data_IF_648529646932
#
_entry.id   IF_648529646932
#
_cell.length_a   1.000
_cell.length_b   1.000
_cell.length_c   1.000
_cell.angle_alpha   90.00
_cell.angle_beta   90.00
_cell.angle_gamma   90.00
#
_symmetry.space_group_name_H-M   'P 1'
#
loop_
_entity.id
_entity.type
_entity.pdbx_description
1 polymer ?
#
# COMPACT_ATOMS: atom_id res chain seq x y z
N UNK A 1 10.96 12.07 16.83
CA UNK A 1 10.87 12.21 15.31
C UNK A 1 10.76 11.56 14.89
N UNK A 2 9.87 10.53 14.29
CA UNK A 2 9.98 9.67 13.32
C UNK A 2 10.22 10.45 11.66
N UNK A 3 11.57 9.97 11.30
CA UNK A 3 11.98 10.77 9.87
C UNK A 3 10.57 10.37 9.06
N UNK A 4 10.24 11.26 8.26
CA UNK A 4 9.43 10.84 7.46
C UNK A 4 10.34 10.03 5.95
N UNK A 5 9.44 9.30 5.59
CA UNK A 5 9.99 8.60 4.04
C UNK A 5 10.63 9.20 3.17
N UNK A 6 11.68 8.75 2.65
CA UNK A 6 12.08 9.69 1.28
C UNK A 6 12.63 8.38 0.16
N UNK A 7 11.86 8.98 -0.61
CA UNK A 7 12.43 7.98 -1.58
C UNK A 7 13.75 7.92 -2.37
N UNK A 8 14.16 9.01 -2.03
CA UNK A 8 15.52 9.67 -2.13
C UNK A 8 16.99 8.82 -1.75
N UNK A 9 16.65 9.31 -0.25
CA UNK A 9 17.50 8.46 1.00
C UNK A 9 17.25 6.64 0.60
N UNK A 10 15.66 6.52 0.31
CA UNK A 10 15.69 4.99 0.53
C UNK A 10 16.52 4.17 -1.21
N UNK A 11 16.29 4.90 -2.40
CA UNK A 11 17.05 4.48 -3.24
C UNK A 11 18.77 4.46 -2.84
N UNK A 12 19.14 5.46 -2.03
CA UNK A 12 20.96 5.78 -1.73
C UNK A 12 21.09 4.80 -0.97
N UNK A 13 20.04 4.49 0.01
CA UNK A 13 20.65 3.02 1.00
C UNK A 13 20.58 1.78 0.03
N UNK A 14 20.09 1.46 -0.44
CA UNK A 14 19.91 0.14 -1.09
C UNK A 14 21.34 0.38 -2.11
N UNK A 15 22.29 1.75 -2.88
CA UNK A 15 22.89 1.88 -3.59
C UNK A 15 22.16 2.26 -5.33
N UNK A 16 21.44 2.15 -4.99
CA UNK A 16 20.76 2.12 -6.47
C UNK A 16 20.30 3.64 -7.54
N UNK A 17 21.30 3.56 -8.21
CA UNK A 17 21.40 5.14 -9.17
C UNK A 17 19.90 5.49 -9.81
N UNK A 18 19.64 6.65 -9.52
CA UNK A 18 18.74 7.20 -10.23
C UNK A 18 19.21 8.63 -10.88
N UNK A 19 18.58 7.94 -12.09
CA UNK A 19 19.26 9.20 -13.27
C UNK A 19 17.70 9.84 -13.80
N UNK A 20 17.87 11.23 -14.47
CA UNK A 20 17.13 11.53 -15.49
C UNK A 20 17.16 11.20 -16.80
N UNK A 21 16.23 10.71 -17.68
CA UNK A 21 16.63 10.96 -19.07
C UNK A 21 14.98 11.00 -19.63
N UNK A 22 14.63 11.30 -21.10
CA UNK A 22 13.22 11.05 -21.44
C UNK A 22 12.90 9.63 -21.53
N UNK A 23 11.82 9.24 -21.12
CA UNK A 23 11.07 8.28 -21.62
C UNK A 23 9.71 8.79 -22.11
N UNK A 24 9.54 7.40 -22.98
CA UNK A 24 8.73 7.61 -24.12
C UNK A 24 7.19 7.41 -23.66
N UNK A 25 7.35 6.44 -22.20
CA UNK A 25 5.69 6.09 -22.30
C UNK A 25 5.39 6.14 -20.92
N UNK A 26 6.33 6.04 -19.73
CA UNK A 26 6.22 5.90 -18.46
C UNK A 26 6.83 6.94 -17.94
N UNK A 27 6.47 7.75 -16.76
CA UNK A 27 7.45 8.86 -15.66
C UNK A 27 8.65 8.23 -14.84
N UNK A 28 8.68 6.76 -14.87
CA UNK A 28 9.46 6.23 -14.30
C UNK A 28 9.21 4.64 -14.09
N UNK A 29 10.67 4.20 -14.70
CA UNK A 29 10.93 2.83 -14.43
C UNK A 29 12.43 2.41 -13.80
N UNK A 30 12.04 1.09 -13.25
CA UNK A 30 13.29 -0.15 -12.56
C UNK A 30 14.06 -0.61 -13.65
N UNK A 31 15.01 -0.61 -14.24
CA UNK A 31 15.86 -0.87 -14.87
C UNK A 31 16.92 -2.41 -14.18
N UNK A 32 16.12 -3.93 -14.07
CA UNK A 32 16.76 -4.32 -13.51
C UNK A 32 18.18 -4.99 -13.84
N UNK A 33 18.51 -5.11 -15.30
CA UNK A 33 19.71 -5.97 -16.08
C UNK A 33 20.64 -4.59 -15.61
N UNK A 34 20.37 -2.92 -15.61
CA UNK A 34 21.31 -2.08 -15.19
C UNK A 34 21.24 -1.70 -13.90
N UNK A 35 20.50 -2.25 -12.88
CA UNK A 35 20.07 -2.17 -11.09
C UNK A 35 19.94 -0.81 -11.14
N UNK A 36 19.03 0.00 -11.63
CA UNK A 36 19.01 1.40 -12.25
C UNK A 36 17.80 2.19 -12.06
N UNK A 37 17.42 3.02 -11.29
CA UNK A 37 16.13 3.80 -11.64
C UNK A 37 16.02 4.47 -12.73
N UNK A 38 15.89 5.11 -13.61
CA UNK A 38 14.93 6.18 -14.45
C UNK A 38 13.47 7.29 -14.41
N UNK A 39 14.06 8.02 -13.94
CA UNK A 39 12.65 9.02 -14.24
C UNK A 39 12.62 9.76 -15.21
N UNK A 40 11.54 10.09 -15.62
CA UNK A 40 11.56 11.03 -16.94
C UNK A 40 11.78 12.61 -16.64
N UNK A 41 12.70 13.20 -18.17
CA UNK A 41 12.93 14.79 -17.44
C UNK A 41 11.88 15.38 -17.30
N UNK A 42 10.92 14.95 -17.56
CA UNK A 42 9.58 16.44 -17.70
C UNK A 42 8.19 15.45 -16.57
N UNK A 43 9.02 14.83 -15.64
CA UNK A 43 8.17 14.42 -14.77
C UNK A 43 8.16 15.76 -13.53
N UNK A 44 6.61 16.03 -13.66
CA UNK A 44 6.30 16.78 -12.64
C UNK A 44 6.69 16.61 -11.14
N UNK A 45 6.90 17.72 -10.41
CA UNK A 45 7.95 17.56 -9.12
C UNK A 45 6.69 17.19 -8.11
N UNK A 46 5.48 17.02 -7.99
CA UNK A 46 4.63 16.64 -7.35
C UNK A 46 4.66 14.98 -7.10
N UNK A 47 5.22 14.65 -8.62
CA UNK A 47 4.78 13.08 -8.86
C UNK A 47 6.25 12.40 -8.82
N UNK A 48 7.48 13.34 -8.39
CA UNK A 48 8.80 12.38 -8.37
C UNK A 48 8.66 11.55 -6.44
N UNK A 49 8.22 12.27 -5.84
CA UNK A 49 8.10 10.75 -4.44
C UNK A 49 7.38 10.06 -4.79
N UNK A 50 6.45 10.03 -5.11
CA UNK A 50 5.32 8.93 -5.43
C UNK A 50 5.87 8.11 -6.52
N UNK A 51 6.54 8.58 -7.52
CA UNK A 51 7.03 7.62 -8.13
C UNK A 51 8.22 7.07 -8.30
N UNK A 52 9.32 7.99 -7.22
CA UNK A 52 10.38 6.73 -7.10
C UNK A 52 10.30 6.10 -6.10
N UNK A 53 9.40 6.46 -4.86
CA UNK A 53 9.03 5.55 -4.15
C UNK A 53 8.39 3.98 -4.79
N UNK A 54 7.59 3.82 -5.88
CA UNK A 54 7.24 2.93 -6.63
C UNK A 54 7.87 2.23 -7.03
N UNK A 55 9.13 2.92 -7.73
CA UNK A 55 10.17 2.85 -8.19
C UNK A 55 11.37 1.75 -7.64
N UNK A 56 11.14 2.27 -6.33
CA UNK A 56 12.60 1.63 -5.19
C UNK A 56 11.32 0.37 -4.80
N UNK A 57 10.58 0.18 -4.60
CA UNK A 57 9.87 -0.86 -4.16
C UNK A 57 10.22 -2.20 -5.45
N UNK A 58 9.68 -1.51 -6.10
CA UNK A 58 10.74 -3.02 -7.54
C UNK A 58 12.21 -3.11 -7.10
N UNK A 59 12.58 -2.17 -7.07
CA UNK A 59 14.02 -2.40 -7.23
C UNK A 59 14.62 -2.80 -5.91
N UNK A 60 13.97 -3.04 -4.45
CA UNK A 60 13.96 -3.40 -3.54
C UNK A 60 13.62 -5.35 -3.35
N UNK A 61 12.90 -5.32 -3.95
CA UNK A 61 12.08 -6.80 -4.28
C UNK A 61 12.78 -7.59 -5.70
N UNK A 62 13.75 -6.79 -6.23
CA UNK A 62 14.39 -7.41 -7.41
C UNK A 62 13.36 -8.06 -8.45
N UNK A 63 12.06 -7.06 -8.58
CA UNK A 63 11.45 -7.37 -10.26
C UNK A 63 11.62 -7.49 -11.39
N UNK A 64 11.65 -8.39 -11.94
CA UNK A 64 11.80 -8.36 -13.57
C UNK A 64 11.51 -7.39 -14.39
N UNK A 65 11.90 -6.98 -15.53
CA UNK A 65 11.52 -6.31 -16.27
C UNK A 65 10.05 -6.25 -17.16
N UNK A 66 9.07 -4.95 -16.56
CA UNK A 66 7.98 -4.92 -17.56
C UNK A 66 6.52 -4.80 -16.25
N UNK A 67 5.45 -5.03 -16.65
CA UNK A 67 4.20 -4.95 -15.68
C UNK A 67 3.83 -6.10 -15.49
N UNK A 68 4.04 -6.78 -14.69
CA UNK A 68 3.45 -7.87 -14.36
C UNK A 68 2.47 -7.58 -13.08
N UNK A 69 1.61 -7.80 -13.05
CA UNK A 69 0.05 -6.77 -12.54
C UNK A 69 0.38 -7.32 -11.01
N UNK A 70 1.10 -8.77 -10.24
CA UNK A 70 1.77 -8.94 -8.83
C UNK A 70 2.83 -7.78 -7.89
N UNK A 71 3.31 -7.66 -8.98
CA UNK A 71 4.73 -6.50 -8.87
C UNK A 71 4.01 -4.93 -8.77
N UNK A 72 3.25 -5.08 -9.80
CA UNK A 72 2.67 -3.24 -9.78
C UNK A 72 1.31 -3.42 -8.50
N UNK A 73 0.78 -4.39 -8.44
CA UNK A 73 0.38 -4.11 -7.22
C UNK A 73 0.69 -4.46 -5.97
N UNK A 74 1.79 -5.02 -5.55
CA UNK A 74 2.38 -4.89 -4.20
C UNK A 74 3.16 -3.35 -4.50
N UNK A 75 4.14 -2.56 -5.52
CA UNK A 75 5.11 -2.02 -5.39
C UNK A 75 3.60 -0.84 -5.11
N UNK A 76 2.45 -0.28 -5.36
CA UNK A 76 1.78 0.60 -5.56
C UNK A 76 1.20 0.31 -3.98
N UNK A 77 1.13 -0.63 -3.50
CA UNK A 77 0.60 -0.83 -1.82
C UNK A 77 1.74 -0.45 -1.15
N UNK A 78 2.86 -0.97 -1.13
CA UNK A 78 4.13 -0.88 -0.06
C UNK A 78 4.40 0.84 -0.14
N UNK A 79 4.78 1.31 -1.94
CA UNK A 79 4.68 2.90 -1.57
C UNK A 79 3.75 3.58 -0.71
N UNK A 80 2.55 3.60 -1.02
CA UNK A 80 1.70 4.16 -0.36
C UNK A 80 1.74 4.25 1.07
N UNK A 81 1.75 2.75 1.64
CA UNK A 81 1.71 2.59 2.84
C UNK A 81 3.30 3.21 3.56
N UNK A 82 4.17 3.58 2.76
CA UNK A 82 5.45 4.52 3.23
C UNK A 82 5.43 6.22 2.98
N UNK A 83 4.11 6.34 2.61
CA UNK A 83 3.95 7.81 2.15
C UNK A 83 3.13 8.30 3.02
N UNK A 84 1.96 7.58 2.86
CA UNK A 84 0.71 8.28 3.69
C UNK A 84 0.63 8.40 4.72
N UNK A 85 0.64 9.05 5.97
CA UNK A 85 0.12 8.71 7.28
C UNK A 85 -1.45 8.54 6.86
N UNK A 86 -1.75 7.31 7.93
CA UNK A 86 -2.94 7.24 8.48
C UNK A 86 -3.80 8.06 8.53
N UNK A 87 -3.48 8.94 9.78
CA UNK A 87 -4.40 9.86 9.96
C UNK A 87 -4.73 10.96 9.09
N UNK A 88 -3.91 11.62 8.43
CA UNK A 88 -3.89 12.26 6.99
C UNK A 88 -4.63 11.76 6.70
N UNK A 89 -4.41 10.50 5.90
CA UNK A 89 -5.87 10.39 5.09
C UNK A 89 -6.90 9.74 5.62
N UNK A 90 -7.06 9.38 7.10
CA UNK A 90 -8.57 9.61 7.38
C UNK A 90 -9.37 10.51 7.50
N UNK A 91 -8.42 12.18 7.72
CA UNK A 91 -8.73 13.21 7.97
C UNK A 91 -9.53 13.82 6.38
N UNK A 92 -8.30 13.72 5.16
CA UNK A 92 -8.71 14.23 4.27
C UNK A 92 -10.08 13.75 3.80
N UNK A 93 -10.49 12.20 3.67
CA UNK A 93 -11.43 11.66 3.48
C UNK A 93 -12.42 12.09 3.95
N UNK A 94 -12.71 12.86 5.38
CA UNK A 94 -14.04 13.30 6.28
C UNK A 94 -14.17 14.28 5.84
N UNK A 95 -13.22 15.28 4.96
CA UNK A 95 -13.01 16.84 4.29
C UNK A 95 -13.77 16.69 2.99
N UNK A 96 -13.52 15.55 1.84
CA UNK A 96 -14.14 16.35 0.85
C UNK A 96 -13.96 14.32 0.31
N UNK A 97 -14.41 14.75 -0.84
CA UNK A 97 -14.67 13.26 -1.86
C UNK A 97 -13.70 13.30 -3.27
N UNK A 98 -13.13 14.58 -3.84
CA UNK A 98 -12.61 15.00 -4.78
C UNK A 98 -11.00 14.20 -4.54
N UNK A 99 -10.88 13.19 -4.86
CA UNK A 99 -9.81 12.14 -4.85
C UNK A 99 -8.55 12.48 -5.50
N UNK A 100 -8.38 13.58 -6.35
CA UNK A 100 -8.03 14.00 -7.09
C UNK A 100 -7.02 14.93 -6.48
N UNK A 101 -7.73 15.53 -5.34
CA UNK A 101 -6.61 17.02 -4.70
C UNK A 101 -6.52 16.11 -3.12
N UNK A 102 -7.46 14.66 -3.07
CA UNK A 102 -6.35 13.76 -2.04
C UNK A 102 -5.29 13.57 -2.20
N UNK A 103 -4.79 12.87 -3.69
CA UNK A 103 -3.96 12.19 -3.96
C UNK A 103 -2.67 13.24 -3.98
N UNK A 104 -3.44 14.61 -4.27
CA UNK A 104 -2.02 15.28 -4.56
C UNK A 104 -1.87 16.03 -2.89
N UNK A 105 -2.55 16.02 -1.94
CA UNK A 105 -2.38 17.02 -0.35
C UNK A 105 -1.45 15.38 0.26
N UNK A 106 -1.83 14.38 -0.39
CA UNK A 106 -0.66 13.04 0.25
C UNK A 106 0.55 12.46 -0.44
N UNK A 107 0.52 13.64 -1.11
CA UNK A 107 1.80 13.26 -2.30
C UNK A 107 1.93 11.74 -2.95
N UNK A 108 0.67 11.51 -3.43
CA UNK A 108 1.01 9.93 -4.05
C UNK A 108 -0.03 9.58 -5.33
N UNK A 109 -0.39 8.45 -5.59
CA UNK A 109 -0.58 8.66 -7.38
C UNK A 109 -1.83 8.05 -7.04
N UNK A 110 -2.46 8.37 -8.39
CA UNK A 110 -4.21 7.41 -8.56
C UNK A 110 -4.03 5.87 -7.53
N UNK A 111 -3.05 5.46 -8.34
CA UNK A 111 -2.96 4.31 -8.20
C UNK A 111 -2.48 4.12 -6.78
N UNK A 112 -1.58 4.07 -6.34
CA UNK A 112 -1.16 3.68 -4.35
C UNK A 112 -2.13 4.44 -4.30
N UNK A 113 -3.29 5.71 -3.82
CA UNK A 113 -4.38 5.89 -3.22
C UNK A 113 -5.30 4.85 -3.11
N UNK A 114 -5.46 4.42 -4.32
CA UNK A 114 -7.23 3.06 -4.58
C UNK A 114 -6.24 1.87 -3.89
N UNK A 115 -5.13 1.30 -4.15
CA UNK A 115 -4.49 0.19 -3.57
C UNK A 115 -4.30 0.51 -2.02
N UNK A 116 -4.06 1.50 -1.58
CA UNK A 116 -3.91 1.86 0.05
C UNK A 116 -5.39 1.85 0.60
N UNK A 117 -6.13 2.63 -0.03
CA UNK A 117 -7.60 2.58 0.54
C UNK A 117 -8.68 1.19 0.29
N UNK A 118 -8.07 0.24 -0.26
CA UNK A 118 -8.82 -0.84 -0.71
C UNK A 118 -8.17 -1.75 0.45
N UNK A 119 -6.67 -1.83 1.11
CA UNK A 119 -6.20 -2.70 2.07
C UNK A 119 -6.60 -2.08 3.36
N UNK A 120 -7.14 -0.41 3.54
CA UNK A 120 -7.66 -0.21 4.75
C UNK A 120 -9.11 -1.09 4.75
N UNK A 121 -9.70 -0.72 3.89
CA UNK A 121 -11.53 -1.25 3.55
C UNK A 121 -11.12 -2.64 4.16
N UNK A 122 -10.06 -3.62 3.49
CA UNK A 122 -10.09 -5.13 4.04
C UNK A 122 -9.82 -5.35 5.37
N UNK A 123 -8.63 -4.48 5.57
CA UNK A 123 -8.53 -4.38 7.39
C UNK A 123 -9.27 -4.27 8.19
N UNK A 124 -10.34 -3.05 8.31
CA UNK A 124 -11.94 -3.17 8.35
C UNK A 124 -12.76 -4.02 8.95
N UNK A 125 -13.01 -5.01 7.52
CA UNK A 125 -13.65 -6.35 7.43
C UNK A 125 -13.37 -6.91 8.21
N UNK A 126 -11.90 -7.14 7.92
CA UNK A 126 -11.31 -8.50 8.61
C UNK A 126 -11.32 -8.02 10.37
N UNK A 127 -11.19 -6.67 11.04
CA UNK A 127 -11.41 -6.34 12.39
C UNK A 127 -12.37 -6.37 12.45
N UNK A 128 -13.64 -5.80 11.71
CA UNK A 128 -14.88 -6.59 11.95
C UNK A 128 -15.59 -7.76 12.13
N UNK A 129 -14.77 -8.84 10.88
CA UNK A 129 -15.64 -10.13 11.31
C UNK A 129 -14.49 -10.92 12.84
N UNK A 130 -13.27 -10.49 13.29
CA UNK A 130 -12.85 -10.39 14.25
C UNK A 130 -13.48 -10.52 15.61
N UNK A 131 -14.00 -9.29 15.76
CA UNK A 131 -15.12 -8.55 16.66
C UNK A 131 -16.08 -9.45 16.76
N UNK A 132 -17.06 -9.56 15.82
CA UNK A 132 -18.20 -10.79 15.55
C UNK A 132 -17.52 -11.97 15.91
N UNK A 133 -16.67 -12.53 15.97
CA UNK A 133 -16.19 -13.51 16.08
C UNK A 133 -15.81 -13.73 17.81
N UNK A 134 -15.36 -12.40 18.63
CA UNK A 134 -15.32 -12.16 19.76
C UNK A 134 -16.19 -12.27 20.69
N UNK A 135 -17.38 -11.34 19.87
CA UNK A 135 -18.49 -11.63 21.11
C UNK A 135 -19.48 -12.49 20.76
N UNK A 136 -19.00 -13.64 19.46
CA UNK A 136 -20.04 -15.09 19.73
C UNK A 136 -18.62 -16.01 20.59
N UNK A 137 -18.95 -16.46 21.54
CA UNK A 137 -18.59 -17.64 22.35
C UNK A 137 -18.83 -18.73 20.80
N UNK A 138 -17.86 -19.39 19.93
CA UNK A 138 -17.54 -20.87 19.73
C UNK A 138 -18.13 -21.58 20.85
N UNK A 139 -19.60 -22.25 20.71
CA UNK A 139 -19.48 -23.32 20.82
C UNK A 139 -19.45 -23.71 19.52
N UNK A 140 -17.86 -24.42 18.99
CA UNK A 140 -17.52 -25.04 18.10
C UNK A 140 -17.45 -25.34 17.12
N UNK A 141 -16.36 -25.02 16.04
CA UNK A 141 -15.96 -24.97 14.92
C UNK A 141 -16.12 -26.40 14.33
N UNK A 142 -17.31 -26.44 13.44
CA UNK A 142 -17.13 -27.55 12.45
C UNK A 142 -15.90 -28.04 12.01
N UNK A 143 -15.01 -28.67 12.25
CA UNK A 143 -14.39 -29.94 11.91
C UNK A 143 -14.96 -31.35 12.68
N UNK A 144 -15.24 -31.93 11.51
CA UNK A 144 -15.09 -33.71 11.61
C UNK A 144 -16.81 -34.38 12.01
N UNK A 145 -16.97 -35.35 11.10
CA UNK A 145 -18.35 -35.95 11.83
C UNK A 145 -18.10 -36.35 13.64
N UNK A 146 -18.94 -35.76 13.79
CA UNK A 146 -19.46 -36.50 15.57
C UNK A 146 -18.53 -36.42 16.65
N UNK A 147 -20.01 -35.68 17.30
CA UNK A 147 -19.98 -35.51 18.76
C UNK A 147 -20.06 -34.02 19.20
N UNK A 148 -21.29 -33.65 19.50
CA UNK A 148 -21.63 -32.68 20.59
C UNK A 148 -22.83 -32.29 20.70
N UNK A 149 -22.86 -32.79 22.25
CA UNK A 149 -23.74 -32.95 22.90
C UNK A 149 -23.86 -31.90 24.38
N UNK A 150 -23.58 -30.56 24.62
CA UNK A 150 -23.88 -29.76 25.95
C UNK A 150 -24.19 -28.56 25.79
N UNK A 151 -25.40 -27.62 26.09
CA UNK A 151 -25.27 -26.55 25.97
C UNK A 151 -25.68 -26.21 27.51
N UNK A 152 -25.34 -25.32 27.64
CA UNK A 152 -25.27 -24.12 28.97
C UNK A 152 -25.27 -23.01 28.40
N UNK A 153 -26.18 -22.18 28.61
CA UNK A 153 -26.44 -20.62 28.29
C UNK A 153 -25.85 -19.75 29.66
N UNK A 154 -25.37 -18.44 29.52
CA UNK A 154 -25.54 -17.62 30.70
C UNK A 154 -26.68 -16.68 30.52
N UNK A 155 -27.25 -16.77 31.40
CA UNK A 155 -28.65 -15.67 31.66
C UNK A 155 -27.58 -14.86 32.27
N UNK A 156 -28.28 -13.62 31.66
CA UNK A 156 -27.76 -11.95 32.45
C UNK A 156 -28.70 -12.02 33.78
N UNK A 157 -28.01 -11.80 34.91
CA UNK A 157 -29.12 -11.38 36.31
C UNK A 157 -27.95 -9.82 36.17
#
# INVERSE_FOLDING_TARGET
MTTLYDAWEHADSMKIPVVRRKLTMNYGGWFPAQRLIILDIDLPQEFEMPILAHECDHAEHNDPPGHHHRFEARANLHSAQRLIDPREFDAQLAMTQDYDRICLELGVTREQFVAYNEERKRQREEALRFERLGDVVYLDPKMGEGQWAMRIGAAHG
#
